data_IF_486319910912
#
_entry.id   IF_486319910912
#
_cell.length_a   1.000
_cell.length_b   1.000
_cell.length_c   1.000
_cell.angle_alpha   90.00
_cell.angle_beta   90.00
_cell.angle_gamma   90.00
#
_symmetry.space_group_name_H-M   'P 1'
#
loop_
_entity.id
_entity.type
_entity.pdbx_description
1 polymer ?
2 water ?
#
# COMPACT_ATOMS: atom_id res chain seq x y z
N UNK A 19 28.35 -30.19 -24.75
CA UNK A 19 27.61 -30.09 -26.01
C UNK A 19 26.24 -29.44 -25.82
N UNK A 20 26.05 -28.27 -26.43
CA UNK A 20 24.86 -27.44 -26.22
C UNK A 20 24.05 -27.30 -27.50
N UNK A 21 22.74 -27.39 -27.38
CA UNK A 21 21.86 -27.29 -28.54
C UNK A 21 21.63 -25.83 -28.94
N UNK A 22 21.42 -25.62 -30.24
CA UNK A 22 21.17 -24.29 -30.77
C UNK A 22 19.94 -23.66 -30.12
N UNK A 23 20.08 -22.52 -29.43
CA UNK A 23 18.93 -21.88 -28.79
C UNK A 23 17.95 -21.25 -29.78
N UNK A 24 18.29 -21.13 -31.06
CA UNK A 24 17.27 -20.70 -32.02
C UNK A 24 16.24 -21.79 -32.27
N UNK A 25 16.58 -23.03 -31.94
CA UNK A 25 15.70 -24.18 -32.18
C UNK A 25 15.26 -24.87 -30.91
N UNK A 26 15.98 -24.72 -29.81
CA UNK A 26 15.71 -25.48 -28.59
C UNK A 26 15.48 -24.49 -27.46
N UNK A 27 14.22 -24.26 -27.10
CA UNK A 27 13.92 -23.29 -26.06
C UNK A 27 13.08 -23.94 -24.97
N UNK A 28 13.15 -23.31 -23.79
CA UNK A 28 12.44 -23.79 -22.62
C UNK A 28 10.97 -23.98 -22.91
N UNK A 29 10.46 -25.15 -22.54
CA UNK A 29 9.05 -25.45 -22.67
C UNK A 29 8.32 -25.11 -21.38
N UNK A 30 7.06 -24.72 -21.54
CA UNK A 30 6.22 -24.22 -20.45
C UNK A 30 4.94 -25.01 -20.34
N UNK A 31 4.38 -25.06 -19.14
CA UNK A 31 3.05 -25.62 -18.96
C UNK A 31 2.23 -24.72 -18.03
N UNK A 32 0.90 -24.74 -18.16
CA UNK A 32 0.04 -24.01 -17.23
C UNK A 32 0.29 -24.46 -15.80
N UNK A 33 0.31 -23.49 -14.89
CA UNK A 33 0.63 -23.76 -13.48
C UNK A 33 -0.56 -23.42 -12.59
N UNK A 34 -1.07 -24.43 -11.87
CA UNK A 34 -2.17 -24.24 -10.88
C UNK A 34 -3.42 -23.66 -11.51
N UNK A 35 -3.76 -24.17 -12.70
CA UNK A 35 -4.85 -23.61 -13.49
C UNK A 35 -6.21 -23.68 -12.77
N UNK A 36 -6.40 -24.66 -11.88
CA UNK A 36 -7.64 -24.74 -11.12
C UNK A 36 -7.76 -23.69 -10.04
N UNK A 37 -6.71 -22.92 -9.78
CA UNK A 37 -6.77 -21.87 -8.76
C UNK A 37 -6.85 -20.47 -9.35
N UNK A 38 -6.94 -20.32 -10.67
CA UNK A 38 -6.94 -18.98 -11.24
C UNK A 38 -8.28 -18.27 -11.03
N UNK A 39 -8.22 -16.97 -10.80
CA UNK A 39 -9.39 -16.11 -10.86
C UNK A 39 -9.68 -15.78 -12.32
N UNK A 40 -10.83 -15.16 -12.60
CA UNK A 40 -11.17 -14.83 -13.99
C UNK A 40 -11.65 -13.39 -14.08
N UNK A 41 -11.54 -12.83 -15.28
CA UNK A 41 -11.91 -11.43 -15.50
C UNK A 41 -13.34 -11.32 -16.01
N UNK A 42 -14.05 -10.30 -15.52
CA UNK A 42 -15.41 -9.98 -15.94
C UNK A 42 -15.48 -8.56 -16.50
N UNK A 43 -16.46 -8.33 -17.40
CA UNK A 43 -16.59 -7.02 -18.02
C UNK A 43 -17.58 -6.14 -17.24
N UNK A 44 -17.87 -4.95 -17.78
CA UNK A 44 -18.75 -4.00 -17.10
C UNK A 44 -20.17 -4.51 -16.95
N UNK A 45 -20.61 -5.42 -17.84
CA UNK A 45 -21.92 -6.04 -17.76
C UNK A 45 -21.95 -7.30 -16.90
N UNK A 46 -20.92 -7.51 -16.08
CA UNK A 46 -20.86 -8.65 -15.16
C UNK A 46 -20.82 -9.98 -15.90
N UNK A 47 -20.22 -10.02 -17.10
CA UNK A 47 -20.08 -11.27 -17.85
C UNK A 47 -18.62 -11.69 -17.93
N UNK A 48 -18.35 -12.99 -17.74
CA UNK A 48 -16.97 -13.48 -17.82
C UNK A 48 -16.42 -13.26 -19.21
N UNK A 49 -15.25 -12.64 -19.29
CA UNK A 49 -14.61 -12.45 -20.59
C UNK A 49 -14.11 -13.77 -21.16
N UNK A 50 -14.02 -13.89 -22.48
CA UNK A 50 -13.23 -14.98 -23.06
C UNK A 50 -11.83 -14.91 -22.49
N UNK A 51 -11.29 -16.08 -22.18
CA UNK A 51 -10.02 -16.18 -21.47
C UNK A 51 -8.91 -15.50 -22.27
N UNK A 52 -8.11 -14.68 -21.60
CA UNK A 52 -7.02 -13.94 -22.28
C UNK A 52 -6.00 -14.92 -22.86
N UNK A 53 -5.34 -14.52 -23.93
CA UNK A 53 -4.28 -15.34 -24.49
C UNK A 53 -3.00 -15.08 -23.70
N UNK A 54 -2.16 -16.09 -23.57
CA UNK A 54 -1.01 -15.97 -22.64
C UNK A 54 0.10 -16.87 -23.15
N UNK A 55 1.21 -16.27 -23.53
CA UNK A 55 2.34 -17.03 -24.02
C UNK A 55 3.63 -16.47 -23.41
N UNK A 56 4.49 -17.38 -22.95
CA UNK A 56 5.74 -17.03 -22.24
C UNK A 56 6.90 -17.58 -23.04
N UNK A 57 7.95 -16.78 -23.19
CA UNK A 57 9.15 -17.22 -23.90
C UNK A 57 10.37 -16.78 -23.11
N UNK A 58 11.25 -17.71 -22.77
CA UNK A 58 12.51 -17.34 -22.11
C UNK A 58 13.53 -17.15 -23.21
N UNK A 59 13.63 -15.92 -23.73
CA UNK A 59 14.34 -15.78 -25.01
C UNK A 59 15.83 -15.49 -24.88
N UNK A 60 16.36 -15.28 -23.68
CA UNK A 60 17.81 -15.18 -23.49
C UNK A 60 18.19 -15.88 -22.20
N UNK A 61 19.39 -16.47 -22.20
CA UNK A 61 20.04 -16.89 -20.99
C UNK A 61 19.99 -18.37 -20.68
N UNK A 62 19.32 -19.17 -21.50
CA UNK A 62 19.18 -20.60 -21.21
C UNK A 62 19.68 -21.39 -22.40
N UNK A 63 20.45 -22.44 -22.13
CA UNK A 63 20.98 -23.32 -23.17
C UNK A 63 20.81 -24.77 -22.75
N UNK A 64 20.31 -25.61 -23.66
CA UNK A 64 20.05 -27.01 -23.33
C UNK A 64 21.35 -27.80 -23.38
N UNK A 65 21.72 -28.41 -22.26
CA UNK A 65 22.94 -29.20 -22.19
C UNK A 65 22.58 -30.66 -22.44
N UNK A 66 23.12 -31.24 -23.52
CA UNK A 66 22.79 -32.62 -23.84
C UNK A 66 23.28 -33.55 -22.75
N UNK A 67 24.48 -33.31 -22.23
CA UNK A 67 25.04 -34.20 -21.22
C UNK A 67 24.23 -34.22 -19.94
N UNK A 68 23.69 -33.07 -19.55
CA UNK A 68 22.86 -32.97 -18.35
C UNK A 68 21.40 -33.26 -18.61
N UNK A 69 20.99 -33.33 -19.88
CA UNK A 69 19.60 -33.52 -20.26
C UNK A 69 18.71 -32.44 -19.63
N UNK A 70 19.18 -31.18 -19.65
CA UNK A 70 18.44 -30.10 -19.02
C UNK A 70 18.96 -28.75 -19.50
N UNK A 71 18.11 -27.73 -19.36
CA UNK A 71 18.55 -26.39 -19.64
C UNK A 71 19.47 -25.91 -18.53
N UNK A 72 20.50 -25.14 -18.91
CA UNK A 72 21.50 -24.59 -18.00
C UNK A 72 21.54 -23.09 -18.16
N UNK A 73 21.73 -22.38 -17.06
CA UNK A 73 22.12 -20.98 -17.18
C UNK A 73 23.18 -20.70 -16.14
N UNK A 74 23.90 -19.61 -16.35
CA UNK A 74 24.96 -19.12 -15.47
C UNK A 74 24.39 -18.01 -14.62
N UNK A 75 24.53 -18.16 -13.29
CA UNK A 75 23.90 -17.23 -12.36
C UNK A 75 24.26 -15.78 -12.68
N UNK A 76 25.46 -15.54 -13.20
CA UNK A 76 25.85 -14.15 -13.37
C UNK A 76 25.54 -13.60 -14.76
N UNK A 77 25.14 -14.46 -15.71
CA UNK A 77 24.71 -14.01 -17.05
C UNK A 77 23.20 -13.85 -17.03
N UNK A 78 22.72 -12.66 -17.37
CA UNK A 78 21.32 -12.43 -17.12
C UNK A 78 20.44 -13.18 -18.14
N UNK A 79 19.21 -13.44 -17.74
CA UNK A 79 18.25 -14.08 -18.61
C UNK A 79 17.12 -13.09 -18.87
N UNK A 80 16.26 -13.42 -19.84
CA UNK A 80 15.19 -12.52 -20.21
C UNK A 80 13.96 -13.36 -20.54
N UNK A 81 12.81 -12.89 -20.10
CA UNK A 81 11.50 -13.52 -20.38
C UNK A 81 10.63 -12.49 -21.07
N UNK A 82 9.94 -12.91 -22.12
CA UNK A 82 8.96 -12.08 -22.82
C UNK A 82 7.60 -12.75 -22.67
N UNK A 83 6.59 -11.96 -22.33
CA UNK A 83 5.24 -12.48 -22.16
C UNK A 83 4.32 -11.78 -23.14
N UNK A 84 3.49 -12.54 -23.84
CA UNK A 84 2.49 -11.97 -24.74
C UNK A 84 1.12 -12.18 -24.12
N UNK A 85 0.46 -11.09 -23.75
CA UNK A 85 -0.82 -11.16 -23.05
C UNK A 85 -1.89 -10.57 -23.96
N UNK A 86 -2.78 -11.44 -24.45
CA UNK A 86 -3.84 -10.96 -25.34
C UNK A 86 -5.13 -10.72 -24.59
N UNK A 87 -5.46 -9.46 -24.33
CA UNK A 87 -6.66 -9.12 -23.56
C UNK A 87 -7.87 -9.07 -24.48
N UNK A 88 -8.76 -10.04 -24.32
CA UNK A 88 -10.03 -10.08 -25.06
C UNK A 88 -11.09 -9.34 -24.24
N UNK A 89 -11.71 -8.34 -24.85
CA UNK A 89 -12.72 -7.59 -24.14
C UNK A 89 -12.10 -6.55 -23.23
N UNK A 90 -12.95 -5.95 -22.40
CA UNK A 90 -12.54 -4.85 -21.52
C UNK A 90 -12.79 -5.22 -20.08
N UNK A 91 -11.76 -5.60 -19.34
CA UNK A 91 -11.97 -6.11 -17.99
C UNK A 91 -12.27 -5.00 -17.00
N UNK A 92 -13.24 -5.25 -16.12
CA UNK A 92 -13.56 -4.33 -15.02
C UNK A 92 -13.56 -4.99 -13.66
N UNK A 93 -13.77 -6.30 -13.57
CA UNK A 93 -13.85 -7.00 -12.30
C UNK A 93 -13.02 -8.27 -12.34
N UNK A 94 -12.56 -8.70 -11.16
CA UNK A 94 -11.97 -10.02 -10.96
C UNK A 94 -12.96 -10.88 -10.17
N UNK A 95 -13.25 -12.07 -10.68
CA UNK A 95 -14.09 -13.02 -9.96
C UNK A 95 -13.17 -13.86 -9.08
N UNK A 96 -13.18 -13.57 -7.79
CA UNK A 96 -12.36 -14.23 -6.79
C UNK A 96 -13.15 -15.30 -6.09
N UNK A 97 -12.51 -16.13 -5.26
CA UNK A 97 -13.30 -17.02 -4.40
C UNK A 97 -14.31 -16.29 -3.53
N UNK A 98 -13.99 -15.07 -3.08
CA UNK A 98 -14.93 -14.26 -2.31
C UNK A 98 -15.81 -13.40 -3.20
N UNK A 99 -16.02 -13.78 -4.46
CA UNK A 99 -16.92 -13.06 -5.34
C UNK A 99 -16.23 -11.97 -6.15
N UNK A 100 -17.04 -11.25 -6.91
CA UNK A 100 -16.56 -10.21 -7.82
C UNK A 100 -15.93 -9.06 -7.05
N UNK A 101 -14.80 -8.55 -7.54
CA UNK A 101 -14.19 -7.36 -6.97
C UNK A 101 -13.71 -6.44 -8.08
N UNK A 102 -13.87 -5.12 -7.90
CA UNK A 102 -13.36 -4.19 -8.91
C UNK A 102 -11.86 -4.35 -9.08
N UNK A 103 -11.43 -4.26 -10.33
CA UNK A 103 -10.04 -4.42 -10.70
C UNK A 103 -9.27 -3.13 -10.50
N UNK A 104 -8.12 -3.19 -9.79
CA UNK A 104 -7.24 -2.03 -9.61
C UNK A 104 -6.11 -1.96 -10.63
N UNK A 105 -5.35 -3.04 -10.79
CA UNK A 105 -4.24 -3.02 -11.75
C UNK A 105 -3.83 -4.47 -12.01
N UNK A 106 -2.89 -4.66 -12.93
CA UNK A 106 -2.31 -5.96 -13.21
C UNK A 106 -0.84 -5.95 -12.84
N UNK A 107 -0.35 -7.09 -12.34
CA UNK A 107 1.07 -7.33 -12.08
C UNK A 107 1.57 -8.54 -12.85
N UNK A 108 2.79 -8.46 -13.36
CA UNK A 108 3.54 -9.66 -13.78
C UNK A 108 4.54 -10.04 -12.68
N UNK A 109 4.47 -11.29 -12.25
CA UNK A 109 5.29 -11.81 -11.15
C UNK A 109 6.13 -12.97 -11.69
N UNK A 110 7.43 -12.96 -11.36
CA UNK A 110 8.33 -14.04 -11.74
C UNK A 110 9.06 -14.52 -10.49
N UNK A 111 9.19 -15.83 -10.36
CA UNK A 111 9.97 -16.36 -9.23
C UNK A 111 10.36 -17.79 -9.58
N UNK A 112 11.39 -18.31 -8.90
CA UNK A 112 11.76 -19.70 -9.06
C UNK A 112 11.17 -20.52 -7.94
N UNK A 113 11.08 -21.84 -8.18
CA UNK A 113 10.78 -22.80 -7.14
C UNK A 113 11.82 -23.92 -7.19
N UNK A 114 12.13 -24.49 -6.03
CA UNK A 114 12.99 -25.67 -6.00
C UNK A 114 12.24 -26.91 -6.48
N UNK A 115 12.86 -27.63 -7.41
CA UNK A 115 12.21 -28.85 -7.93
C UNK A 115 11.94 -29.87 -6.82
N UNK A 116 12.86 -29.98 -5.85
CA UNK A 116 12.70 -30.95 -4.77
C UNK A 116 11.97 -30.36 -3.56
N UNK A 117 11.55 -29.11 -3.65
CA UNK A 117 10.83 -28.47 -2.56
C UNK A 117 10.02 -27.34 -3.17
N UNK A 118 8.91 -27.71 -3.83
CA UNK A 118 8.19 -26.77 -4.67
C UNK A 118 7.57 -25.64 -3.85
N UNK A 119 7.40 -25.84 -2.55
CA UNK A 119 6.93 -24.78 -1.67
C UNK A 119 8.01 -23.77 -1.30
N UNK A 120 9.24 -23.92 -1.80
CA UNK A 120 10.32 -22.98 -1.48
C UNK A 120 10.65 -22.17 -2.72
N UNK A 121 10.53 -20.85 -2.61
CA UNK A 121 10.76 -19.96 -3.73
C UNK A 121 12.21 -19.52 -3.80
N UNK A 122 12.66 -19.28 -5.02
CA UNK A 122 13.97 -18.68 -5.30
C UNK A 122 13.69 -17.27 -5.79
N UNK A 123 14.16 -16.27 -5.04
CA UNK A 123 13.97 -14.90 -5.49
C UNK A 123 14.72 -14.65 -6.79
N UNK A 124 14.18 -13.75 -7.61
CA UNK A 124 14.81 -13.29 -8.84
C UNK A 124 15.28 -11.86 -8.62
N UNK A 125 16.47 -11.55 -9.11
CA UNK A 125 17.06 -10.23 -8.98
C UNK A 125 17.24 -9.66 -10.37
N UNK A 126 17.24 -8.34 -10.46
CA UNK A 126 17.44 -7.68 -11.74
C UNK A 126 18.65 -6.77 -11.65
N UNK A 127 19.54 -6.85 -12.64
CA UNK A 127 20.76 -6.06 -12.58
C UNK A 127 20.66 -4.81 -13.45
N UNK A 128 21.56 -3.87 -13.19
CA UNK A 128 21.74 -2.70 -14.04
C UNK A 128 23.15 -2.73 -14.60
N UNK A 129 23.41 -1.80 -15.52
CA UNK A 129 24.72 -1.75 -16.18
C UNK A 129 25.85 -1.61 -15.15
N UNK A 130 25.63 -0.81 -14.10
CA UNK A 130 26.65 -0.64 -13.07
C UNK A 130 26.79 -1.87 -12.20
N UNK A 131 26.14 -2.97 -12.56
CA UNK A 131 26.19 -4.27 -11.90
C UNK A 131 25.56 -4.27 -10.51
N UNK A 132 24.87 -3.20 -10.14
CA UNK A 132 24.04 -3.32 -8.96
C UNK A 132 22.85 -4.22 -9.28
N UNK A 133 22.31 -4.87 -8.25
CA UNK A 133 21.20 -5.80 -8.42
C UNK A 133 20.15 -5.44 -7.41
N UNK A 134 18.89 -5.58 -7.81
CA UNK A 134 17.76 -5.30 -6.94
C UNK A 134 16.81 -6.49 -7.00
N UNK A 135 16.06 -6.74 -5.93
CA UNK A 135 15.02 -7.76 -6.01
C UNK A 135 14.06 -7.43 -7.14
N UNK A 136 13.65 -8.46 -7.87
CA UNK A 136 12.67 -8.23 -8.91
C UNK A 136 11.31 -8.46 -8.29
N UNK A 137 10.62 -7.39 -7.98
CA UNK A 137 9.26 -7.48 -7.46
C UNK A 137 8.28 -7.45 -8.62
N UNK A 138 7.00 -7.77 -8.38
CA UNK A 138 6.05 -7.78 -9.50
C UNK A 138 5.95 -6.41 -10.16
N UNK A 139 5.85 -6.41 -11.47
CA UNK A 139 5.84 -5.15 -12.22
C UNK A 139 4.42 -4.83 -12.68
N UNK A 140 4.03 -3.57 -12.60
CA UNK A 140 2.72 -3.15 -13.09
C UNK A 140 2.70 -3.28 -14.61
N UNK A 141 1.61 -3.84 -15.14
CA UNK A 141 1.45 -3.98 -16.59
C UNK A 141 0.10 -3.40 -16.96
N UNK A 142 0.10 -2.55 -17.97
CA UNK A 142 -1.15 -2.01 -18.48
C UNK A 142 -1.60 -2.87 -19.66
N UNK A 143 -2.84 -3.35 -19.59
CA UNK A 143 -3.40 -4.30 -20.55
C UNK A 143 -4.63 -3.67 -21.20
N UNK A 144 -4.41 -2.81 -22.21
CA UNK A 144 -5.56 -2.19 -22.88
C UNK A 144 -6.42 -3.23 -23.55
N UNK A 145 -7.73 -2.96 -23.69
CA UNK A 145 -8.65 -3.97 -24.24
C UNK A 145 -8.36 -4.32 -25.69
N UNK A 146 -8.67 -5.58 -26.06
CA UNK A 146 -8.65 -6.04 -27.45
C UNK A 146 -7.26 -5.94 -28.05
N UNK A 147 -6.22 -6.09 -27.25
CA UNK A 147 -4.84 -6.01 -27.75
C UNK A 147 -4.02 -7.06 -27.07
N UNK A 148 -2.99 -7.52 -27.77
CA UNK A 148 -1.86 -8.20 -27.15
C UNK A 148 -0.89 -7.15 -26.63
N UNK A 149 -0.54 -7.25 -25.35
CA UNK A 149 0.53 -6.45 -24.78
C UNK A 149 1.75 -7.36 -24.63
N UNK A 150 2.87 -6.91 -25.15
CA UNK A 150 4.13 -7.65 -25.07
C UNK A 150 4.90 -7.07 -23.89
N UNK A 151 5.29 -7.91 -22.94
CA UNK A 151 6.02 -7.43 -21.77
C UNK A 151 7.36 -8.13 -21.76
N UNK A 152 8.45 -7.37 -21.82
CA UNK A 152 9.79 -7.96 -21.85
C UNK A 152 10.45 -7.62 -20.52
N UNK A 153 10.92 -8.65 -19.82
CA UNK A 153 11.60 -8.47 -18.54
C UNK A 153 13.01 -9.01 -18.70
N UNK A 154 14.00 -8.11 -18.71
CA UNK A 154 15.37 -8.47 -18.97
C UNK A 154 16.29 -8.28 -17.77
N UNK A 155 17.58 -8.57 -18.01
CA UNK A 155 18.63 -8.45 -17.01
C UNK A 155 18.30 -9.18 -15.71
N UNK A 156 17.75 -10.39 -15.84
CA UNK A 156 17.35 -11.15 -14.66
C UNK A 156 18.40 -12.19 -14.26
N UNK A 157 18.37 -12.53 -12.97
CA UNK A 157 19.24 -13.52 -12.35
C UNK A 157 18.48 -14.28 -11.29
N UNK A 158 18.81 -15.58 -11.15
CA UNK A 158 18.37 -16.26 -9.97
C UNK A 158 19.23 -15.79 -8.81
N UNK A 159 18.64 -15.73 -7.61
CA UNK A 159 19.38 -15.31 -6.43
C UNK A 159 20.24 -16.43 -5.82
N UNK A 160 20.08 -17.67 -6.29
CA UNK A 160 20.82 -18.84 -5.80
C UNK A 160 21.30 -19.67 -6.98
N UNK A 161 22.35 -20.46 -6.75
CA UNK A 161 22.72 -21.56 -7.63
C UNK A 161 21.93 -22.80 -7.23
N UNK A 162 21.74 -23.73 -8.19
CA UNK A 162 21.21 -25.03 -7.81
C UNK A 162 22.28 -25.85 -7.10
N UNK A 163 21.85 -26.64 -6.11
CA UNK A 163 22.77 -27.51 -5.36
C UNK A 163 23.21 -28.72 -6.18
N UNK A 164 24.41 -29.20 -5.84
CA UNK A 164 24.95 -30.46 -6.38
C UNK A 164 25.20 -30.39 -7.88
N UNK A 165 25.77 -29.27 -8.34
CA UNK A 165 26.07 -29.11 -9.75
C UNK A 165 27.28 -29.91 -10.22
N UNK A 166 28.22 -30.25 -9.34
CA UNK A 166 29.49 -30.78 -9.80
C UNK A 166 29.32 -32.20 -10.32
N UNK A 167 29.96 -32.46 -11.44
CA UNK A 167 29.88 -33.78 -12.06
C UNK A 167 30.55 -34.81 -11.17
N UNK A 168 30.11 -36.06 -11.29
CA UNK A 168 30.72 -37.19 -10.60
C UNK A 168 31.00 -38.28 -11.63
N UNK A 169 32.28 -38.59 -11.85
CA UNK A 169 32.71 -39.62 -12.79
C UNK A 169 32.31 -39.28 -14.22
N UNK A 170 32.43 -38.00 -14.59
CA UNK A 170 32.00 -37.58 -15.90
C UNK A 170 30.54 -37.80 -16.18
N UNK A 171 29.74 -38.01 -15.14
CA UNK A 171 28.30 -38.15 -15.22
C UNK A 171 27.62 -37.05 -14.40
N UNK A 172 26.39 -36.69 -14.75
CA UNK A 172 25.62 -35.77 -13.90
C UNK A 172 25.63 -36.21 -12.44
N UNK A 173 25.80 -35.25 -11.55
CA UNK A 173 25.63 -35.53 -10.14
C UNK A 173 24.29 -36.24 -9.91
N UNK A 174 24.29 -37.39 -9.23
CA UNK A 174 23.02 -38.09 -9.02
C UNK A 174 22.06 -37.31 -8.16
N UNK A 175 22.56 -36.32 -7.41
CA UNK A 175 21.71 -35.47 -6.58
C UNK A 175 21.60 -34.06 -7.14
N UNK A 176 21.96 -33.86 -8.41
CA UNK A 176 21.70 -32.61 -9.13
C UNK A 176 20.33 -32.04 -8.75
N UNK A 177 20.32 -30.77 -8.32
CA UNK A 177 19.08 -30.09 -8.00
C UNK A 177 18.74 -29.11 -9.13
N UNK A 178 17.48 -28.70 -9.15
CA UNK A 178 16.94 -27.88 -10.23
C UNK A 178 16.02 -26.83 -9.68
N UNK A 179 15.84 -25.76 -10.49
CA UNK A 179 14.78 -24.77 -10.31
C UNK A 179 13.78 -24.89 -11.45
N UNK A 180 12.55 -24.45 -11.19
CA UNK A 180 11.59 -24.17 -12.27
C UNK A 180 11.17 -22.71 -12.15
N UNK A 181 10.99 -22.06 -13.28
CA UNK A 181 10.62 -20.64 -13.30
C UNK A 181 9.11 -20.52 -13.42
N UNK A 182 8.51 -19.68 -12.58
CA UNK A 182 7.07 -19.41 -12.62
C UNK A 182 6.88 -17.98 -13.11
N UNK A 183 6.04 -17.81 -14.13
CA UNK A 183 5.73 -16.48 -14.72
C UNK A 183 4.21 -16.33 -14.67
N UNK A 184 3.74 -15.41 -13.83
CA UNK A 184 2.31 -15.33 -13.52
C UNK A 184 1.77 -13.92 -13.75
N UNK A 185 0.58 -13.83 -14.35
CA UNK A 185 -0.15 -12.58 -14.48
C UNK A 185 -1.16 -12.55 -13.36
N UNK A 186 -1.17 -11.46 -12.59
CA UNK A 186 -2.02 -11.31 -11.43
C UNK A 186 -2.90 -10.08 -11.61
N UNK A 187 -4.12 -10.16 -11.09
CA UNK A 187 -5.01 -9.02 -10.93
C UNK A 187 -4.96 -8.56 -9.48
N UNK A 188 -4.83 -7.26 -9.27
CA UNK A 188 -4.84 -6.69 -7.93
C UNK A 188 -6.21 -6.07 -7.68
N UNK A 189 -6.81 -6.44 -6.54
CA UNK A 189 -8.15 -6.00 -6.15
C UNK A 189 -8.23 -5.97 -4.64
N UNK A 190 -8.62 -4.82 -4.07
CA UNK A 190 -8.81 -4.64 -2.64
C UNK A 190 -7.62 -5.19 -1.83
N UNK A 191 -6.43 -4.69 -2.15
CA UNK A 191 -5.18 -5.01 -1.44
C UNK A 191 -4.83 -6.49 -1.51
N UNK A 192 -5.34 -7.21 -2.50
CA UNK A 192 -5.08 -8.63 -2.66
C UNK A 192 -4.74 -8.90 -4.12
N UNK A 193 -3.88 -9.89 -4.36
CA UNK A 193 -3.52 -10.27 -5.71
C UNK A 193 -4.11 -11.62 -6.04
N UNK A 194 -4.54 -11.80 -7.30
CA UNK A 194 -5.20 -13.03 -7.72
C UNK A 194 -4.59 -13.47 -9.03
N UNK A 195 -4.19 -14.74 -9.12
CA UNK A 195 -3.57 -15.19 -10.36
C UNK A 195 -4.61 -15.35 -11.44
N UNK A 196 -4.34 -14.79 -12.63
CA UNK A 196 -5.21 -14.96 -13.79
C UNK A 196 -4.70 -16.02 -14.76
N UNK A 197 -3.37 -16.15 -14.84
CA UNK A 197 -2.73 -17.04 -15.79
C UNK A 197 -1.30 -17.22 -15.30
N UNK A 198 -0.79 -18.45 -15.40
CA UNK A 198 0.56 -18.70 -14.92
C UNK A 198 1.10 -19.90 -15.68
N UNK A 199 2.36 -19.82 -16.07
CA UNK A 199 3.10 -20.94 -16.65
C UNK A 199 4.30 -21.26 -15.79
N UNK A 200 4.70 -22.54 -15.77
CA UNK A 200 5.92 -22.96 -15.09
C UNK A 200 6.82 -23.69 -16.11
N UNK A 201 8.12 -23.45 -16.01
CA UNK A 201 9.08 -23.97 -16.97
C UNK A 201 9.44 -25.42 -16.66
N UNK A 202 10.13 -26.04 -17.61
CA UNK A 202 10.85 -27.27 -17.34
C UNK A 202 12.06 -26.95 -16.45
N UNK A 203 12.64 -28.01 -15.89
CA UNK A 203 13.71 -27.86 -14.91
C UNK A 203 14.96 -27.19 -15.49
N UNK A 204 15.65 -26.44 -14.63
CA UNK A 204 16.77 -25.59 -15.03
C UNK A 204 17.90 -25.81 -14.04
N UNK A 205 19.13 -25.90 -14.54
CA UNK A 205 20.34 -25.94 -13.70
C UNK A 205 20.92 -24.54 -13.70
N UNK A 206 21.34 -24.05 -12.51
CA UNK A 206 21.90 -22.71 -12.38
C UNK A 206 23.31 -22.85 -11.79
N UNK A 207 24.32 -22.57 -12.60
CA UNK A 207 25.72 -22.75 -12.23
C UNK A 207 26.36 -21.41 -11.89
N UNK A 208 27.38 -21.46 -11.02
CA UNK A 208 28.11 -20.26 -10.63
C UNK A 208 29.21 -19.92 -11.63
N UNK A 209 30.13 -20.86 -11.85
CA UNK A 209 31.17 -20.67 -12.84
C UNK A 209 31.20 -21.85 -13.80
N UNK B 19 3.21 15.36 -1.21
CA UNK B 19 4.61 15.03 -1.41
C UNK B 19 5.16 15.76 -2.62
N UNK B 20 4.85 17.06 -2.75
CA UNK B 20 5.41 17.80 -3.86
C UNK B 20 5.47 19.32 -3.63
N UNK B 21 4.60 19.88 -2.80
CA UNK B 21 4.71 21.30 -2.51
C UNK B 21 5.50 21.53 -1.23
N UNK B 22 6.05 22.73 -1.11
CA UNK B 22 6.89 23.09 0.02
C UNK B 22 6.08 23.02 1.31
N UNK B 23 6.47 22.19 2.28
CA UNK B 23 5.75 22.16 3.56
C UNK B 23 5.72 23.51 4.27
N UNK B 24 6.76 24.33 4.12
CA UNK B 24 6.88 25.57 4.87
C UNK B 24 5.95 26.67 4.37
N UNK B 25 5.30 26.48 3.22
CA UNK B 25 4.41 27.48 2.66
C UNK B 25 3.03 26.94 2.30
N UNK B 26 2.79 25.63 2.45
CA UNK B 26 1.49 25.03 2.14
C UNK B 26 1.16 24.07 3.27
N UNK B 27 0.32 24.52 4.20
CA UNK B 27 -0.02 23.77 5.40
C UNK B 27 -1.47 23.30 5.34
N UNK B 28 -1.76 22.26 6.13
CA UNK B 28 -3.12 21.75 6.23
C UNK B 28 -4.05 22.86 6.70
N UNK B 29 -5.24 22.93 6.10
CA UNK B 29 -6.23 23.90 6.52
C UNK B 29 -7.26 23.25 7.45
N UNK B 30 -7.78 24.05 8.38
CA UNK B 30 -8.71 23.59 9.40
C UNK B 30 -9.99 24.42 9.38
N UNK B 31 -11.10 23.80 9.77
CA UNK B 31 -12.36 24.49 9.95
C UNK B 31 -13.02 24.00 11.24
N UNK B 32 -13.80 24.86 11.90
CA UNK B 32 -14.50 24.42 13.11
C UNK B 32 -15.38 23.22 12.84
N UNK B 33 -15.41 22.31 13.79
CA UNK B 33 -16.10 21.03 13.64
C UNK B 33 -17.25 20.96 14.64
N UNK B 34 -18.48 20.95 14.12
CA UNK B 34 -19.68 20.75 14.95
C UNK B 34 -19.83 21.86 15.99
N UNK B 35 -19.63 23.11 15.55
CA UNK B 35 -19.61 24.24 16.46
C UNK B 35 -20.93 24.43 17.19
N UNK B 36 -22.05 23.96 16.63
CA UNK B 36 -23.34 24.10 17.28
C UNK B 36 -23.53 23.13 18.43
N UNK B 37 -22.58 22.23 18.67
CA UNK B 37 -22.72 21.19 19.69
C UNK B 37 -21.74 21.37 20.84
N UNK B 38 -20.98 22.45 20.87
CA UNK B 38 -19.97 22.62 21.92
C UNK B 38 -20.62 23.11 23.22
N UNK B 39 -20.11 22.62 24.33
CA UNK B 39 -20.40 23.20 25.63
C UNK B 39 -19.60 24.50 25.80
N UNK B 40 -19.88 25.23 26.87
CA UNK B 40 -19.20 26.49 27.13
C UNK B 40 -18.75 26.55 28.59
N UNK B 41 -17.80 27.43 28.86
CA UNK B 41 -17.16 27.51 30.17
C UNK B 41 -17.69 28.71 30.95
N UNK B 42 -17.94 28.49 32.24
CA UNK B 42 -18.46 29.51 33.14
C UNK B 42 -17.48 29.71 34.28
N UNK B 43 -17.38 30.95 34.76
CA UNK B 43 -16.47 31.27 35.85
C UNK B 43 -17.14 31.00 37.20
N UNK B 44 -16.43 31.35 38.27
CA UNK B 44 -16.92 31.08 39.62
C UNK B 44 -18.14 31.92 39.97
N UNK B 45 -18.41 32.99 39.23
CA UNK B 45 -19.62 33.78 39.44
C UNK B 45 -20.72 33.42 38.46
N UNK B 46 -20.65 32.22 37.87
CA UNK B 46 -21.71 31.68 37.00
C UNK B 46 -21.96 32.58 35.78
N UNK B 47 -20.89 33.19 35.27
CA UNK B 47 -20.96 33.94 34.03
C UNK B 47 -20.14 33.24 32.95
N UNK B 48 -20.70 33.17 31.75
CA UNK B 48 -20.00 32.57 30.63
C UNK B 48 -18.70 33.30 30.38
N UNK B 49 -17.61 32.55 30.28
CA UNK B 49 -16.36 33.22 29.97
C UNK B 49 -16.32 33.61 28.49
N UNK B 50 -15.59 34.67 28.15
CA UNK B 50 -15.31 34.93 26.73
C UNK B 50 -14.68 33.70 26.10
N UNK B 51 -15.10 33.40 24.87
CA UNK B 51 -14.71 32.17 24.21
C UNK B 51 -13.19 32.04 24.15
N UNK B 52 -12.67 30.88 24.55
CA UNK B 52 -11.25 30.65 24.50
C UNK B 52 -10.75 30.67 23.06
N UNK B 53 -9.48 31.06 22.91
CA UNK B 53 -8.84 30.97 21.60
C UNK B 53 -8.36 29.53 21.37
N UNK B 54 -8.43 29.10 20.12
CA UNK B 54 -8.11 27.72 19.76
C UNK B 54 -7.52 27.72 18.36
N UNK B 55 -6.27 27.27 18.25
CA UNK B 55 -5.59 27.17 16.96
C UNK B 55 -4.93 25.80 16.88
N UNK B 56 -5.14 25.12 15.76
CA UNK B 56 -4.56 23.81 15.50
C UNK B 56 -3.66 23.92 14.28
N UNK B 57 -2.50 23.26 14.34
CA UNK B 57 -1.54 23.27 13.23
C UNK B 57 -0.83 21.93 13.18
N UNK B 58 -0.95 21.25 12.04
CA UNK B 58 -0.14 20.07 11.75
C UNK B 58 1.20 20.58 11.22
N UNK B 59 2.12 20.86 12.13
CA UNK B 59 3.36 21.54 11.80
C UNK B 59 4.37 20.64 11.08
N UNK B 60 4.17 19.33 11.06
CA UNK B 60 5.14 18.39 10.54
C UNK B 60 4.45 17.09 10.16
N UNK B 61 4.80 16.56 8.99
CA UNK B 61 4.35 15.24 8.56
C UNK B 61 3.49 15.22 7.31
N UNK B 62 3.06 16.36 6.78
CA UNK B 62 2.09 16.39 5.68
C UNK B 62 2.64 17.23 4.53
N UNK B 63 2.54 16.70 3.31
CA UNK B 63 2.98 17.41 2.12
C UNK B 63 1.90 17.35 1.06
N UNK B 64 1.71 18.46 0.36
CA UNK B 64 0.64 18.60 -0.63
C UNK B 64 1.13 18.15 -2.00
N UNK B 65 0.42 17.20 -2.60
CA UNK B 65 0.76 16.68 -3.93
C UNK B 65 -0.11 17.37 -4.98
N UNK B 66 0.53 18.16 -5.84
CA UNK B 66 -0.20 18.82 -6.93
C UNK B 66 -0.92 17.80 -7.81
N UNK B 67 -0.39 16.58 -7.89
CA UNK B 67 -0.99 15.58 -8.76
C UNK B 67 -2.38 15.19 -8.30
N UNK B 68 -2.57 14.98 -7.00
CA UNK B 68 -3.84 14.53 -6.46
C UNK B 68 -4.68 15.63 -5.88
N UNK B 69 -4.18 16.86 -5.85
CA UNK B 69 -4.91 17.98 -5.27
C UNK B 69 -5.32 17.66 -3.84
N UNK B 70 -4.35 17.21 -3.05
CA UNK B 70 -4.62 16.73 -1.70
C UNK B 70 -3.32 16.60 -0.94
N UNK B 71 -3.38 16.87 0.36
CA UNK B 71 -2.26 16.54 1.23
C UNK B 71 -2.11 15.04 1.35
N UNK B 72 -0.86 14.60 1.49
CA UNK B 72 -0.57 13.19 1.65
C UNK B 72 0.50 13.03 2.73
N UNK B 73 0.36 11.97 3.51
CA UNK B 73 1.41 11.49 4.38
C UNK B 73 1.43 9.97 4.25
N UNK B 74 2.20 9.31 5.09
CA UNK B 74 2.46 7.89 4.87
C UNK B 74 2.56 7.17 6.20
N UNK B 75 1.87 6.03 6.28
CA UNK B 75 1.71 5.29 7.54
C UNK B 75 3.04 5.11 8.27
N UNK B 76 4.14 5.16 7.54
CA UNK B 76 5.46 4.95 8.09
C UNK B 76 5.95 6.18 8.84
N UNK B 77 5.97 7.33 8.17
CA UNK B 77 6.52 8.55 8.73
C UNK B 77 5.49 9.21 9.63
N UNK B 78 5.87 9.46 10.88
CA UNK B 78 4.93 10.03 11.82
C UNK B 78 4.77 11.53 11.57
N UNK B 79 3.60 12.05 11.95
CA UNK B 79 3.34 13.48 11.86
C UNK B 79 3.23 14.06 13.27
N UNK B 80 2.87 15.33 13.34
CA UNK B 80 2.84 16.05 14.60
C UNK B 80 1.82 17.18 14.51
N UNK B 81 1.06 17.36 15.59
CA UNK B 81 0.08 18.43 15.69
C UNK B 81 0.36 19.25 16.94
N UNK B 82 0.23 20.57 16.83
CA UNK B 82 0.41 21.49 17.95
C UNK B 82 -0.84 22.32 18.10
N UNK B 83 -1.35 22.44 19.32
CA UNK B 83 -2.58 23.16 19.63
C UNK B 83 -2.26 24.32 20.56
N UNK B 84 -2.83 25.49 20.27
CA UNK B 84 -2.64 26.69 21.07
C UNK B 84 -3.98 27.09 21.68
N UNK B 85 -4.12 26.90 23.00
CA UNK B 85 -5.37 27.11 23.69
C UNK B 85 -5.25 28.33 24.59
N UNK B 86 -5.93 29.41 24.22
CA UNK B 86 -5.93 30.61 25.05
C UNK B 86 -7.10 30.67 26.02
N UNK B 87 -6.85 30.26 27.26
CA UNK B 87 -7.89 30.27 28.28
C UNK B 87 -8.07 31.70 28.80
N UNK B 88 -9.22 32.29 28.51
CA UNK B 88 -9.56 33.62 29.01
C UNK B 88 -10.44 33.50 30.24
N UNK B 89 -10.08 34.23 31.30
CA UNK B 89 -10.74 34.04 32.58
C UNK B 89 -10.34 32.72 33.22
N UNK B 90 -11.01 32.41 34.33
CA UNK B 90 -10.73 31.20 35.10
C UNK B 90 -11.96 30.30 35.15
N UNK B 91 -11.96 29.18 34.43
CA UNK B 91 -13.17 28.36 34.35
C UNK B 91 -13.40 27.54 35.61
N UNK B 92 -14.67 27.42 35.99
CA UNK B 92 -15.05 26.62 37.15
C UNK B 92 -16.14 25.63 36.77
N UNK B 93 -16.98 26.00 35.81
CA UNK B 93 -18.08 25.14 35.40
C UNK B 93 -18.10 25.01 33.90
N UNK B 94 -18.74 23.93 33.43
CA UNK B 94 -19.05 23.74 32.02
C UNK B 94 -20.57 23.70 31.88
N UNK B 95 -21.09 24.54 30.98
CA UNK B 95 -22.52 24.55 30.68
C UNK B 95 -22.80 23.44 29.67
N UNK B 96 -23.46 22.39 30.12
CA UNK B 96 -23.87 21.26 29.30
C UNK B 96 -25.34 21.42 28.92
N UNK B 97 -25.83 20.62 27.95
CA UNK B 97 -27.27 20.64 27.68
C UNK B 97 -28.11 20.26 28.87
N UNK B 98 -27.53 19.59 29.87
CA UNK B 98 -28.25 19.29 31.10
C UNK B 98 -28.16 20.42 32.11
N UNK B 99 -27.23 21.35 31.96
CA UNK B 99 -27.05 22.44 32.88
C UNK B 99 -25.60 22.58 33.31
N UNK B 100 -25.38 23.51 34.24
CA UNK B 100 -24.03 23.76 34.76
C UNK B 100 -23.52 22.56 35.52
N UNK B 101 -22.29 22.14 35.22
CA UNK B 101 -21.61 21.10 35.94
C UNK B 101 -20.26 21.59 36.42
N UNK B 102 -19.83 21.19 37.61
CA UNK B 102 -18.49 21.56 38.08
C UNK B 102 -17.42 20.96 37.18
N UNK B 103 -16.39 21.77 36.91
CA UNK B 103 -15.29 21.37 36.04
C UNK B 103 -14.32 20.45 36.79
N UNK B 104 -14.04 19.28 36.21
CA UNK B 104 -13.03 18.39 36.79
C UNK B 104 -11.67 18.66 36.14
N UNK B 105 -11.53 18.34 34.86
CA UNK B 105 -10.27 18.53 34.17
C UNK B 105 -10.55 18.73 32.68
N UNK B 106 -9.47 18.87 31.90
CA UNK B 106 -9.53 19.08 30.47
C UNK B 106 -8.84 17.93 29.75
N UNK B 107 -9.37 17.56 28.59
CA UNK B 107 -8.75 16.52 27.77
C UNK B 107 -8.56 17.05 26.35
N UNK B 108 -7.46 16.64 25.73
CA UNK B 108 -7.20 16.90 24.32
C UNK B 108 -7.28 15.59 23.55
N UNK B 109 -8.10 15.56 22.52
CA UNK B 109 -8.46 14.32 21.83
C UNK B 109 -8.19 14.46 20.34
N UNK B 110 -7.60 13.41 19.75
CA UNK B 110 -7.27 13.38 18.33
C UNK B 110 -7.73 12.05 17.74
N UNK B 111 -8.24 12.12 16.52
CA UNK B 111 -8.62 10.92 15.79
C UNK B 111 -8.87 11.30 14.34
N UNK B 112 -9.05 10.28 13.51
CA UNK B 112 -9.38 10.52 12.13
C UNK B 112 -10.78 10.04 11.85
N UNK B 113 -11.36 10.48 10.72
CA UNK B 113 -12.62 9.96 10.25
C UNK B 113 -12.48 9.69 8.76
N UNK B 114 -13.27 8.73 8.27
CA UNK B 114 -13.26 8.41 6.85
C UNK B 114 -14.13 9.39 6.08
N UNK B 115 -13.55 10.02 5.05
CA UNK B 115 -14.23 11.08 4.33
C UNK B 115 -15.55 10.61 3.75
N UNK B 116 -15.64 9.36 3.35
CA UNK B 116 -16.85 8.79 2.77
C UNK B 116 -17.74 8.14 3.82
N UNK B 117 -17.33 8.15 5.09
CA UNK B 117 -18.07 7.54 6.20
C UNK B 117 -17.63 8.23 7.49
N UNK B 118 -18.07 9.48 7.67
CA UNK B 118 -17.59 10.30 8.77
C UNK B 118 -18.00 9.77 10.13
N UNK B 119 -19.02 8.90 10.18
CA UNK B 119 -19.38 8.26 11.44
C UNK B 119 -18.35 7.23 11.90
N UNK B 120 -17.41 6.85 11.05
CA UNK B 120 -16.43 5.82 11.38
C UNK B 120 -15.06 6.46 11.58
N UNK B 121 -14.53 6.33 12.78
CA UNK B 121 -13.29 7.00 13.15
C UNK B 121 -12.09 6.10 12.89
N UNK B 122 -10.95 6.73 12.65
CA UNK B 122 -9.69 6.04 12.40
C UNK B 122 -8.77 6.29 13.57
N UNK B 123 -8.36 5.21 14.24
CA UNK B 123 -7.50 5.34 15.41
C UNK B 123 -6.16 5.94 15.02
N UNK B 124 -5.56 6.65 15.96
CA UNK B 124 -4.24 7.26 15.77
C UNK B 124 -3.29 6.61 16.76
N UNK B 125 -2.09 6.29 16.29
CA UNK B 125 -1.11 5.58 17.09
C UNK B 125 0.02 6.51 17.53
N UNK B 126 0.74 6.08 18.57
CA UNK B 126 1.94 6.79 19.00
C UNK B 126 3.07 5.83 19.33
N UNK B 135 -1.12 3.59 20.06
CA UNK B 135 -2.40 3.30 20.72
C UNK B 135 -2.84 4.48 21.57
N UNK B 136 -3.30 5.54 20.92
CA UNK B 136 -3.41 6.84 21.57
C UNK B 136 -4.51 6.85 22.64
N UNK B 137 -4.55 7.96 23.37
CA UNK B 137 -5.49 8.24 24.44
C UNK B 137 -5.56 9.75 24.59
N UNK B 138 -6.69 10.29 25.03
CA UNK B 138 -6.76 11.73 25.28
C UNK B 138 -5.69 12.18 26.27
N UNK B 139 -5.27 13.43 26.12
CA UNK B 139 -4.22 14.02 26.93
C UNK B 139 -4.86 14.97 27.94
N UNK B 140 -4.68 14.70 29.22
CA UNK B 140 -5.03 15.67 30.24
C UNK B 140 -4.17 16.92 30.04
N UNK B 141 -4.80 18.07 29.92
CA UNK B 141 -4.09 19.33 29.70
C UNK B 141 -4.44 20.30 30.83
N UNK B 142 -3.45 21.07 31.25
CA UNK B 142 -3.64 22.14 32.23
C UNK B 142 -3.81 23.45 31.49
N UNK B 143 -4.88 24.17 31.78
CA UNK B 143 -5.18 25.43 31.11
C UNK B 143 -5.26 26.53 32.16
N UNK B 144 -4.11 27.07 32.60
CA UNK B 144 -4.13 28.10 33.62
C UNK B 144 -4.82 29.35 33.11
N UNK B 145 -5.37 30.17 34.00
CA UNK B 145 -6.16 31.32 33.57
C UNK B 145 -5.33 32.35 32.83
N UNK B 146 -5.96 32.96 31.81
CA UNK B 146 -5.39 34.11 31.09
C UNK B 146 -4.05 33.77 30.45
N UNK B 147 -3.95 32.56 29.89
CA UNK B 147 -2.71 32.09 29.30
C UNK B 147 -3.02 31.26 28.07
N UNK B 148 -2.17 31.40 27.05
CA UNK B 148 -2.14 30.42 25.97
C UNK B 148 -1.28 29.25 26.42
N UNK B 149 -1.86 28.05 26.38
CA UNK B 149 -1.17 26.82 26.72
C UNK B 149 -0.95 26.03 25.43
N UNK B 150 0.31 25.74 25.12
CA UNK B 150 0.65 25.04 23.89
C UNK B 150 0.85 23.57 24.19
N UNK B 151 0.20 22.72 23.41
CA UNK B 151 0.27 21.28 23.57
C UNK B 151 0.77 20.71 22.25
N UNK B 152 1.99 20.17 22.27
CA UNK B 152 2.57 19.51 21.12
C UNK B 152 2.34 18.01 21.24
N UNK B 153 1.80 17.40 20.20
CA UNK B 153 1.56 15.97 20.16
C UNK B 153 2.27 15.41 18.94
N UNK B 154 3.17 14.44 19.17
CA UNK B 154 4.12 13.99 18.15
C UNK B 154 4.24 12.47 18.07
N UNK B 155 4.98 11.96 17.07
CA UNK B 155 5.22 10.52 16.91
C UNK B 155 3.91 9.78 16.62
N UNK B 156 3.10 10.34 15.71
CA UNK B 156 1.76 9.82 15.43
C UNK B 156 1.64 9.20 14.05
N UNK B 157 0.86 8.13 13.97
CA UNK B 157 0.54 7.53 12.69
C UNK B 157 -0.91 7.08 12.68
N UNK B 158 -1.37 6.73 11.49
CA UNK B 158 -2.71 6.22 11.29
C UNK B 158 -2.72 4.71 11.35
N UNK B 159 -3.82 4.16 11.88
CA UNK B 159 -3.93 2.72 11.98
C UNK B 159 -3.99 2.06 10.61
N UNK B 160 -4.58 2.72 9.61
CA UNK B 160 -4.77 2.13 8.30
C UNK B 160 -4.32 3.06 7.19
N UNK B 161 -4.29 2.49 6.00
CA UNK B 161 -4.17 3.17 4.72
C UNK B 161 -5.55 3.68 4.28
N UNK B 162 -5.54 4.69 3.42
CA UNK B 162 -6.78 5.06 2.75
C UNK B 162 -7.01 4.11 1.58
N UNK B 163 -8.25 3.66 1.42
CA UNK B 163 -8.55 2.72 0.35
C UNK B 163 -8.37 3.38 -1.01
N UNK B 164 -8.07 2.55 -2.01
CA UNK B 164 -7.96 3.00 -3.40
C UNK B 164 -6.85 4.01 -3.57
N UNK B 165 -5.74 3.81 -2.84
CA UNK B 165 -4.61 4.74 -2.94
C UNK B 165 -3.91 4.66 -4.29
N UNK B 166 -4.03 3.54 -4.99
CA UNK B 166 -3.15 3.27 -6.10
C UNK B 166 -3.72 3.80 -7.41
N UNK B 167 -2.81 4.18 -8.30
CA UNK B 167 -3.17 4.79 -9.57
C UNK B 167 -3.91 3.81 -10.46
N UNK B 168 -4.60 4.37 -11.46
CA UNK B 168 -5.21 3.55 -12.49
C UNK B 168 -5.04 4.27 -13.81
N UNK B 169 -4.34 3.61 -14.74
CA UNK B 169 -3.70 4.23 -15.89
C UNK B 169 -2.63 5.17 -15.34
N UNK B 170 -2.69 6.45 -15.64
CA UNK B 170 -1.72 7.39 -15.09
C UNK B 170 -2.37 8.43 -14.21
N UNK B 171 -3.61 8.26 -13.96
CA UNK B 171 -4.59 9.07 -13.24
C UNK B 171 -4.69 8.59 -11.80
N UNK B 172 -4.99 9.45 -10.83
CA UNK B 172 -5.38 8.94 -9.51
C UNK B 172 -6.69 8.18 -9.61
N UNK B 173 -6.90 7.31 -8.63
CA UNK B 173 -8.08 6.47 -8.64
C UNK B 173 -9.34 7.32 -8.61
N UNK B 174 -10.23 7.21 -9.62
CA UNK B 174 -11.50 7.94 -9.58
C UNK B 174 -12.34 7.63 -8.34
N UNK B 175 -11.87 6.69 -7.52
CA UNK B 175 -12.53 6.33 -6.28
C UNK B 175 -11.57 6.40 -5.10
N UNK B 176 -10.62 7.35 -5.15
CA UNK B 176 -9.68 7.54 -4.06
C UNK B 176 -10.42 7.89 -2.77
N UNK B 177 -9.93 7.36 -1.65
CA UNK B 177 -10.48 7.61 -0.33
C UNK B 177 -9.56 8.54 0.45
N UNK B 178 -10.16 9.28 1.40
CA UNK B 178 -9.41 10.23 2.20
C UNK B 178 -9.79 10.10 3.67
N UNK B 179 -8.89 10.58 4.52
CA UNK B 179 -9.13 10.73 5.95
C UNK B 179 -9.24 12.21 6.28
N UNK B 180 -9.80 12.50 7.44
CA UNK B 180 -9.81 13.86 7.96
C UNK B 180 -9.49 13.80 9.45
N UNK B 181 -8.66 14.75 9.89
CA UNK B 181 -8.21 14.79 11.27
C UNK B 181 -9.16 15.66 12.11
N UNK B 182 -9.54 15.15 13.28
CA UNK B 182 -10.36 15.89 14.24
C UNK B 182 -9.53 16.11 15.48
N UNK B 183 -9.34 17.38 15.85
CA UNK B 183 -8.60 17.76 17.05
C UNK B 183 -9.55 18.52 17.96
N UNK B 184 -9.90 17.94 19.09
CA UNK B 184 -10.94 18.47 19.96
C UNK B 184 -10.41 18.70 21.37
N UNK B 185 -10.80 19.82 21.96
CA UNK B 185 -10.61 20.08 23.39
C UNK B 185 -11.90 19.72 24.11
N UNK B 186 -11.78 18.96 25.19
CA UNK B 186 -12.94 18.49 25.93
C UNK B 186 -12.87 18.94 27.38
N UNK B 187 -14.03 19.21 27.96
CA UNK B 187 -14.17 19.45 29.39
C UNK B 187 -14.75 18.20 30.04
N UNK B 188 -14.11 17.74 31.10
CA UNK B 188 -14.56 16.56 31.84
C UNK B 188 -15.29 17.03 33.09
N UNK B 189 -16.52 16.57 33.26
CA UNK B 189 -17.33 17.00 34.40
C UNK B 189 -18.29 15.89 34.77
N UNK B 190 -18.20 15.41 36.01
CA UNK B 190 -19.07 14.36 36.53
C UNK B 190 -19.02 13.14 35.62
N UNK B 191 -17.80 12.71 35.32
CA UNK B 191 -17.52 11.45 34.61
C UNK B 191 -18.06 11.44 33.18
N UNK B 192 -18.16 12.60 32.54
CA UNK B 192 -18.50 12.65 31.14
C UNK B 192 -17.79 13.83 30.48
N UNK B 193 -17.54 13.70 29.19
CA UNK B 193 -16.79 14.68 28.43
C UNK B 193 -17.72 15.54 27.59
N UNK B 194 -17.37 16.81 27.47
CA UNK B 194 -18.13 17.77 26.66
C UNK B 194 -17.15 18.58 25.84
N UNK B 195 -17.33 18.58 24.53
CA UNK B 195 -16.43 19.30 23.63
C UNK B 195 -16.57 20.80 23.84
N UNK B 196 -15.45 21.47 24.11
CA UNK B 196 -15.43 22.92 24.16
C UNK B 196 -15.05 23.55 22.82
N UNK B 197 -14.22 22.87 22.02
CA UNK B 197 -13.76 23.39 20.74
C UNK B 197 -13.13 22.24 19.95
N UNK B 198 -13.30 22.28 18.64
CA UNK B 198 -12.77 21.22 17.79
C UNK B 198 -12.59 21.74 16.36
N UNK B 199 -11.55 21.27 15.70
CA UNK B 199 -11.31 21.59 14.31
C UNK B 199 -11.17 20.29 13.51
N UNK B 200 -11.60 20.36 12.25
CA UNK B 200 -11.51 19.24 11.32
C UNK B 200 -10.67 19.69 10.15
N UNK B 201 -9.77 18.82 9.70
CA UNK B 201 -8.83 19.18 8.63
C UNK B 201 -9.43 18.93 7.26
N UNK B 202 -8.71 19.38 6.24
CA UNK B 202 -9.04 19.06 4.86
C UNK B 202 -8.61 17.62 4.56
N UNK B 203 -8.88 17.18 3.31
CA UNK B 203 -8.61 15.81 2.89
C UNK B 203 -7.15 15.43 3.14
N UNK B 204 -6.94 14.15 3.45
CA UNK B 204 -5.61 13.58 3.64
C UNK B 204 -5.59 12.19 3.03
N UNK B 205 -4.64 11.94 2.13
CA UNK B 205 -4.35 10.60 1.64
C UNK B 205 -3.17 10.06 2.44
N UNK B 206 -3.34 8.89 3.05
CA UNK B 206 -2.23 8.22 3.72
C UNK B 206 -1.90 6.97 2.91
N UNK B 207 -0.61 6.78 2.63
CA UNK B 207 -0.23 5.83 1.60
C UNK B 207 0.94 4.97 2.05
N UNK B 208 1.09 3.85 1.35
CA UNK B 208 2.24 2.95 1.45
C UNK B 208 2.47 2.49 2.88
#
# INVERSE_FOLDING_TARGET
>A
GPMADIGSLLQDSDSLSGSYLDPNYQSIKWQPHQQNKWATLYDANYKELPMLTYRVDADKGFNFSVGDDAFVCQKKNHFQVTVYIGMLGEPKYVKTPEGLKPLDCFYLKLHGVKLEALNQSINIEQSQSDRSKRPFNPVTVNLPPEQVTKVTVGRLHFSETTANNMRKKGKPNPDQRYFMLVVALQAHAQNQNYTLAAQISERIIVRASNPGQFESDSDVLWQRAQVPDTVFHHGRVGINTDRPDEALVVHGNVK
>B
GPMADIGSLLQDSDSLSGSYLDPNYQSIKWQPHQQNKWATLYDANYKELPMLTYRVDADKGFNFSVGDDAFVCQKKNHFQVTVYIGMLGEPKYVKTPEGLKPLDCFYLKLHGVKLEALNQSINIEQSQSDRSKRPFNPVTVNLPPEQVTKVTVGRLHFSETTANNMRKKGKPNPDQRYFMLVVALQAHAQNQNYTLAAQISERIIVRASNPGQFESDSDVLWQRAQVPDTVFHHGRVGINTDRPDEALVVHGNVK
#
